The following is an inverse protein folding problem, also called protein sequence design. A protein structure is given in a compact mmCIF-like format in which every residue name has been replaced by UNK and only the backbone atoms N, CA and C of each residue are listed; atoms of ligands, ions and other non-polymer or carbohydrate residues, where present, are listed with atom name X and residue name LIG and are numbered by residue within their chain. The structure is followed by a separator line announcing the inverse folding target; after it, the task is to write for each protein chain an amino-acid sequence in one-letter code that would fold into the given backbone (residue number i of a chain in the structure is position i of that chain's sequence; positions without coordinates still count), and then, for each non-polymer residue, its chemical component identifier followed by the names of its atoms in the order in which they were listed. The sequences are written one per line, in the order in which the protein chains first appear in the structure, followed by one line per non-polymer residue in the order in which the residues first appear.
data_IF_103068818630
#
_entry.id   IF_103068818630
#
_cell.length_a   1.000
_cell.length_b   1.000
_cell.length_c   1.000
_cell.angle_alpha   90.00
_cell.angle_beta   90.00
_cell.angle_gamma   90.00
#
_symmetry.space_group_name_H-M   'P 1'
#
loop_
_entity.id
_entity.type
_entity.pdbx_description
1 polymer ?
#
# COMPACT_ATOMS: atom_id res chain seq x y z
N UNK A 1 -0.79 -13.08 -9.46
CA UNK A 1 -0.57 -12.57 -10.91
C UNK A 1 -1.49 -11.33 -10.90
N UNK A 2 -2.74 -11.58 -10.73
CA UNK A 2 -3.80 -10.31 -10.62
C UNK A 2 -3.04 -8.95 -10.32
N UNK A 3 -2.58 -9.09 -9.06
CA UNK A 3 -1.85 -7.53 -8.40
C UNK A 3 -0.82 -7.06 -9.44
N UNK A 4 0.21 -8.23 -10.29
CA UNK A 4 1.45 -7.80 -11.26
C UNK A 4 0.58 -7.07 -12.81
N UNK A 5 -0.65 -7.74 -12.64
CA UNK A 5 -1.28 -7.22 -13.76
C UNK A 5 -1.61 -6.03 -13.73
N UNK A 6 -2.73 -5.12 -12.42
CA UNK A 6 -2.87 -4.34 -12.23
C UNK A 6 -1.61 -3.39 -12.11
N UNK A 7 -1.08 -3.44 -11.48
CA UNK A 7 0.38 -2.74 -11.40
C UNK A 7 1.19 -2.45 -12.40
N UNK A 8 1.11 -3.96 -13.83
CA UNK A 8 1.44 -2.79 -14.96
C UNK A 8 0.34 -1.75 -15.80
N UNK A 9 -0.66 -2.42 -15.61
CA UNK A 9 -1.68 -1.89 -16.26
C UNK A 9 -1.82 0.04 -15.74
N UNK A 10 -2.19 0.10 -14.67
CA UNK A 10 -2.43 1.10 -14.59
C UNK A 10 -0.44 2.09 -13.78
N UNK A 11 0.50 2.02 -13.96
CA UNK A 11 1.66 2.03 -13.38
C UNK A 11 1.64 3.34 -14.76
N UNK A 12 1.94 4.71 -14.33
CA UNK A 12 2.06 5.91 -15.39
C UNK A 12 3.95 5.83 -15.85
N UNK A 13 4.77 5.10 -15.40
CA UNK A 13 5.39 4.64 -16.31
C UNK A 13 5.93 3.84 -17.14
N UNK A 14 4.50 3.08 -17.18
CA UNK A 14 4.02 1.89 -18.76
C UNK A 14 3.31 2.70 -19.63
N UNK A 15 3.21 4.08 -19.76
CA UNK A 15 2.47 4.41 -20.44
C UNK A 15 2.41 4.32 -21.89
N UNK A 16 4.03 4.10 -22.40
CA UNK A 16 4.86 4.14 -24.06
C UNK A 16 4.59 2.47 -23.80
N UNK A 17 4.60 1.59 -23.05
CA UNK A 17 4.89 0.24 -23.33
C UNK A 17 3.82 -0.57 -23.39
N UNK A 18 2.32 0.11 -22.93
CA UNK A 18 1.28 -0.37 -23.41
C UNK A 18 1.04 -1.56 -24.33
N UNK A 19 1.70 -1.65 -25.69
CA UNK A 19 1.45 -2.41 -26.62
C UNK A 19 2.64 -3.41 -25.78
N UNK A 20 3.60 -3.47 -25.76
CA UNK A 20 4.57 -4.56 -25.22
C UNK A 20 3.93 -5.55 -24.55
N UNK A 21 3.36 -4.84 -23.62
CA UNK A 21 2.62 -5.78 -22.02
C UNK A 21 1.17 -6.04 -22.53
N UNK A 22 0.74 -5.74 -23.43
CA UNK A 22 -0.55 -5.78 -23.30
C UNK A 22 -1.41 -6.28 -25.00
N UNK A 23 -0.59 -6.01 -26.35
CA UNK A 23 -0.70 -5.56 -27.34
C UNK A 23 -1.37 -7.09 -27.78
N UNK A 24 -1.44 -8.44 -27.18
CA UNK A 24 -2.22 -9.67 -26.99
C UNK A 24 -3.40 -9.95 -26.27
N UNK A 25 -4.01 -8.94 -25.84
CA UNK A 25 -4.62 -9.18 -24.66
C UNK A 25 -6.14 -8.17 -25.25
N UNK A 26 -7.75 -8.65 -24.66
CA UNK A 26 -8.39 -7.64 -25.36
C UNK A 26 -8.90 -6.35 -24.49
N UNK A 27 -7.60 -6.17 -23.71
CA UNK A 27 -7.76 -5.00 -22.83
C UNK A 27 -6.85 -3.46 -23.66
N UNK A 28 -6.17 -4.02 -24.78
CA UNK A 28 -5.19 -3.33 -25.43
C UNK A 28 -6.34 -2.71 -26.82
N UNK A 29 -7.31 -3.23 -26.89
CA UNK A 29 -8.38 -2.30 -28.10
C UNK A 29 -9.63 -2.23 -27.47
N UNK A 30 -9.49 -2.07 -26.38
CA UNK A 30 -10.70 -1.52 -25.26
C UNK A 30 -9.94 -0.65 -23.73
N UNK A 31 -9.10 -0.45 -23.73
CA UNK A 31 -8.10 0.29 -22.87
C UNK A 31 -9.50 1.49 -21.88
N UNK A 32 -8.95 1.44 -20.94
CA UNK A 32 -10.09 2.12 -19.61
C UNK A 32 -9.11 3.59 -19.97
N UNK A 33 -9.96 4.61 -19.48
CA UNK A 33 -9.31 6.25 -19.23
C UNK A 33 -8.68 6.51 -17.94
N UNK A 34 -7.98 5.59 -17.19
CA UNK A 34 -7.49 5.45 -16.33
C UNK A 34 -6.10 4.54 -16.13
N UNK A 35 -5.67 4.23 -17.54
CA UNK A 35 -4.35 3.49 -17.64
C UNK A 35 -3.35 4.12 -17.77
N UNK A 36 -2.16 3.55 -17.18
CA UNK A 36 -1.48 4.41 -17.16
C UNK A 36 -1.54 6.20 -16.45
N UNK A 37 -1.97 6.04 -15.04
CA UNK A 37 -2.48 7.22 -14.71
C UNK A 37 -1.78 7.53 -13.18
N UNK A 38 -1.68 6.16 -12.51
CA UNK A 38 -1.24 6.06 -11.44
C UNK A 38 0.29 5.72 -11.03
N UNK A 39 0.59 6.45 -10.12
CA UNK A 39 2.32 5.41 -9.25
C UNK A 39 1.68 4.95 -8.22
N UNK A 40 2.47 3.43 -8.84
CA UNK A 40 1.92 2.26 -7.75
C UNK A 40 2.82 2.30 -6.89
N UNK A 41 2.32 2.02 -5.28
CA UNK A 41 2.65 1.51 -4.37
C UNK A 41 2.28 0.08 -3.91
N UNK A 42 3.30 -0.65 -3.19
CA UNK A 42 2.96 -1.92 -3.52
C UNK A 42 3.58 -2.68 -1.73
N UNK A 43 2.62 -3.09 -1.01
CA UNK A 43 3.04 -3.79 0.12
C UNK A 43 2.52 -5.09 -0.25
N UNK A 44 3.65 -6.69 0.48
CA UNK A 44 3.10 -7.50 0.14
C UNK A 44 3.66 -7.95 1.79
N UNK A 45 2.69 -8.16 2.90
CA UNK A 45 2.60 -8.58 4.10
C UNK A 45 3.22 -9.83 4.36
N UNK A 46 3.14 -10.66 3.49
CA UNK A 46 3.86 -12.25 3.63
C UNK A 46 5.32 -12.48 3.65
N UNK A 47 6.07 -11.00 3.63
CA UNK A 47 7.58 -10.76 3.24
C UNK A 47 7.72 -10.31 4.90
N UNK A 48 6.65 -10.11 5.43
CA UNK A 48 7.12 -9.30 7.00
C UNK A 48 7.94 -10.59 8.03
N UNK A 49 8.74 -10.32 9.05
CA UNK A 49 9.23 -11.24 9.69
C UNK A 49 8.98 -11.11 10.70
N UNK A 50 8.30 -12.30 11.62
CA UNK A 50 7.23 -12.49 12.28
C UNK A 50 8.49 -12.66 13.23
N UNK A 51 9.34 -11.84 13.95
CA UNK A 51 10.40 -12.64 15.11
C UNK A 51 9.82 -12.21 16.38
N UNK A 52 9.70 -13.05 17.63
CA UNK A 52 9.15 -12.40 18.69
C UNK A 52 9.85 -11.37 18.94
N UNK A 53 9.42 -10.09 19.50
CA UNK A 53 9.60 -8.86 20.68
C UNK A 53 9.75 -7.74 20.02
N UNK A 54 9.80 -8.67 18.00
CA UNK A 54 9.95 -7.12 17.21
C UNK A 54 9.10 -7.39 16.38
N UNK A 55 7.89 -7.48 16.57
CA UNK A 55 6.73 -7.62 15.68
C UNK A 55 6.56 -6.31 14.93
N UNK A 56 6.60 -4.91 15.55
CA UNK A 56 6.44 -3.64 15.17
C UNK A 56 8.14 -3.89 14.52
N UNK A 57 8.95 -3.52 14.62
CA UNK A 57 10.14 -3.16 14.37
C UNK A 57 10.31 -3.48 12.98
N UNK A 58 9.86 -5.13 12.74
CA UNK A 58 9.62 -5.18 11.38
C UNK A 58 9.36 -5.04 10.66
N UNK A 59 7.85 -4.97 10.38
CA UNK A 59 6.59 -4.32 10.30
C UNK A 59 7.04 -3.29 9.43
N UNK A 60 7.72 -1.85 10.40
CA UNK A 60 8.23 -0.76 10.15
C UNK A 60 9.34 -0.71 8.97
N UNK A 61 10.40 -1.51 9.65
CA UNK A 61 11.23 -2.21 8.80
C UNK A 61 10.73 -1.98 7.23
N UNK A 62 9.79 -3.29 6.74
CA UNK A 62 9.20 -3.70 5.59
C UNK A 62 8.40 -2.73 5.12
N UNK A 63 7.63 -2.09 6.10
CA UNK A 63 7.11 -0.96 5.21
C UNK A 63 7.33 0.06 4.51
N UNK A 64 8.56 0.77 5.46
CA UNK A 64 9.62 1.53 4.88
C UNK A 64 10.35 1.13 3.69
N UNK A 65 10.99 0.02 3.83
CA UNK A 65 11.33 -0.69 2.53
C UNK A 65 10.52 -0.13 1.39
N UNK A 66 9.22 -0.79 1.33
CA UNK A 66 8.26 -0.78 0.39
C UNK A 66 7.88 0.93 -0.22
N UNK A 67 7.98 1.93 0.71
CA UNK A 67 7.92 3.65 0.82
C UNK A 67 9.36 4.32 -0.17
N UNK A 68 10.42 3.73 0.20
CA UNK A 68 11.53 4.19 -0.28
C UNK A 68 11.77 3.75 -1.87
N UNK A 69 11.62 2.07 -1.83
CA UNK A 69 11.29 1.68 -3.35
C UNK A 69 10.44 2.86 -4.85
N UNK A 70 9.37 3.17 -3.64
CA UNK A 70 8.51 3.57 -4.23
C UNK A 70 8.73 5.08 -4.85
N UNK A 71 9.56 5.56 -3.82
CA UNK A 71 10.47 7.12 -3.65
C UNK A 71 11.47 7.13 -5.15
N UNK A 72 12.38 6.18 -4.94
CA UNK A 72 12.99 5.76 -5.72
C UNK A 72 12.52 5.46 -7.41
N UNK A 73 11.80 4.90 -7.53
CA UNK A 73 10.96 4.36 -8.42
C UNK A 73 10.12 5.61 -9.48
N UNK A 74 9.84 6.85 -8.81
CA UNK A 74 9.04 7.85 -8.93
C UNK A 74 10.00 9.17 -9.16
N UNK A 75 11.31 8.98 -8.93
CA UNK A 75 12.11 10.16 -8.75
C UNK A 75 12.07 10.81 -9.59
N UNK A 76 11.61 10.88 -10.83
CA UNK A 76 11.93 11.73 -11.61
C UNK A 76 10.26 12.78 -11.55
N UNK A 77 9.62 12.22 -11.03
CA UNK A 77 7.85 12.99 -10.95
C UNK A 77 7.69 13.83 -9.52
N UNK A 78 9.28 13.89 -9.00
CA UNK A 78 8.95 14.70 -7.27
C UNK A 78 10.62 15.76 -7.46
N UNK A 79 9.97 16.82 -6.63
CA UNK A 79 11.28 17.41 -6.34
C UNK A 79 12.45 16.79 -6.09
N UNK A 80 14.04 17.23 -6.60
CA UNK A 80 14.89 17.06 -5.82
C UNK A 80 14.84 17.20 -4.02
N UNK A 81 15.37 16.37 -3.46
CA UNK A 81 15.35 16.41 -1.62
C UNK A 81 14.22 15.69 -1.49
N UNK A 82 13.14 14.75 -2.01
CA UNK A 82 12.01 14.56 -1.94
C UNK A 82 12.53 13.25 -0.87
N UNK A 83 13.07 12.26 -1.52
CA UNK A 83 13.88 10.78 -0.92
C UNK A 83 14.20 11.52 0.54
N UNK A 84 15.19 12.43 0.67
CA UNK A 84 16.04 12.80 1.56
C UNK A 84 14.82 13.20 3.14
N UNK A 85 13.95 14.08 2.46
CA UNK A 85 12.81 14.87 3.78
C UNK A 85 11.92 13.25 4.12
N UNK A 86 11.88 12.14 3.47
CA UNK A 86 11.03 10.83 3.06
C UNK A 86 12.13 10.53 4.26
N UNK A 87 13.17 10.03 4.11
CA UNK A 87 13.83 9.13 5.29
C UNK A 87 14.17 9.93 6.59
N UNK A 88 13.79 11.48 6.19
CA UNK A 88 14.03 12.28 7.87
C UNK A 88 12.71 11.60 8.97
N UNK A 89 11.51 11.05 8.19
CA UNK A 89 10.66 10.55 8.82
C UNK A 89 10.76 9.48 9.52
N UNK A 90 10.57 9.34 10.83
CA UNK A 90 10.38 8.46 11.85
C UNK A 90 9.62 6.82 11.95
N UNK A 91 8.27 6.89 11.24
CA UNK A 91 8.06 5.78 10.81
C UNK A 91 7.25 5.91 9.49
N UNK A 92 6.85 4.49 9.53
CA UNK A 92 5.90 3.90 7.84
C UNK A 92 4.74 4.95 8.21
N UNK A 93 3.88 5.28 8.46
CA UNK A 93 2.87 5.83 8.73
C UNK A 93 3.34 7.43 8.15
N UNK A 94 3.96 8.33 8.88
CA UNK A 94 4.27 9.67 8.76
C UNK A 94 5.37 9.59 7.37
N UNK A 95 6.16 8.75 6.89
CA UNK A 95 6.13 8.81 5.35
C UNK A 95 5.46 8.31 4.15
N UNK A 96 4.64 7.92 4.54
CA UNK A 96 2.94 7.38 4.18
C UNK A 96 2.53 9.01 3.91
N UNK A 97 1.74 9.01 4.72
CA UNK A 97 1.27 10.93 4.82
C UNK A 97 1.90 11.87 4.42
N UNK A 98 3.47 11.86 4.10
CA UNK A 98 4.33 12.93 3.46
C UNK A 98 4.73 12.20 2.07
N UNK A 99 4.16 11.24 1.42
CA UNK A 99 4.07 10.67 -0.10
C UNK A 99 2.71 11.09 -0.19
N UNK A 100 2.01 10.95 0.45
CA UNK A 100 0.53 11.46 -0.29
C UNK A 100 0.44 12.77 -0.11
N UNK A 101 0.97 13.62 0.78
CA UNK A 101 0.46 14.94 0.76
C UNK A 101 1.70 15.47 -0.15
N UNK A 102 2.69 15.26 -1.12
CA UNK A 102 3.54 15.31 -1.82
C UNK A 102 3.07 15.37 -2.90
N UNK A 103 2.71 14.00 -3.21
CA UNK A 103 2.08 13.96 -4.46
C UNK A 103 0.57 14.37 -4.82
N UNK A 104 -0.43 14.68 -3.70
CA UNK A 104 -1.22 15.46 -3.87
C UNK A 104 -1.11 17.06 -4.11
N UNK A 105 0.04 17.83 -3.54
CA UNK A 105 0.08 18.95 -4.50
C UNK A 105 0.49 18.95 -5.34
N UNK A 106 1.39 18.31 -6.28
CA UNK A 106 1.36 17.73 -7.47
C UNK A 106 0.84 17.23 -8.42
N UNK A 107 -0.73 16.99 -7.63
CA UNK A 107 -1.47 16.69 -8.77
C UNK A 107 -1.06 14.82 -9.17
N UNK A 108 -0.53 14.39 -8.91
CA UNK A 108 -0.24 13.48 -9.13
C UNK A 108 -1.12 11.79 -7.91
N UNK A 109 -1.35 11.05 -8.78
CA UNK A 109 -2.35 9.81 -8.21
C UNK A 109 -1.68 8.63 -8.00
N UNK A 110 -1.60 8.01 -6.58
CA UNK A 110 -1.01 6.74 -6.27
C UNK A 110 -2.55 5.72 -6.23
N UNK A 111 -2.47 4.71 -6.60
CA UNK A 111 -2.93 3.32 -6.62
C UNK A 111 -2.17 2.31 -5.92
N UNK A 112 -2.83 2.28 -4.75
CA UNK A 112 -2.03 1.13 -3.38
C UNK A 112 -2.00 -0.16 -3.56
N UNK A 113 -1.78 -1.24 -3.79
CA UNK A 113 -1.81 -2.79 -4.35
C UNK A 113 -1.35 -3.67 -2.54
N UNK A 114 -2.18 -4.02 -2.08
CA UNK A 114 -1.39 -4.82 -1.11
C UNK A 114 -2.19 -6.13 -1.33
N UNK A 115 -0.85 -7.12 -0.98
CA UNK A 115 -1.38 -8.17 -1.38
C UNK A 115 -0.85 -9.15 0.16
N UNK A 116 -1.56 -10.14 0.62
CA UNK A 116 -1.58 -11.21 1.56
C UNK A 116 -1.74 -9.96 2.92
N UNK A 117 -2.68 -9.27 2.79
CA UNK A 117 -2.96 -8.41 3.98
C UNK A 117 -3.14 -9.12 5.67
N UNK A 118 -3.45 -9.96 5.52
CA UNK A 118 -3.51 -11.02 6.85
C UNK A 118 -2.71 -12.23 6.81
N UNK A 119 -1.68 -12.63 5.99
CA UNK A 119 -0.61 -12.93 6.16
C UNK A 119 0.38 -12.79 7.58
N UNK A 120 0.88 -11.91 7.82
CA UNK A 120 1.54 -11.08 8.91
C UNK A 120 0.88 -11.90 10.07
N UNK A 121 -0.48 -11.64 10.19
CA UNK A 121 -1.23 -11.06 11.47
C UNK A 121 -1.65 -12.51 11.68
N UNK A 122 -2.05 -13.64 10.88
CA UNK A 122 -2.16 -15.09 10.65
C UNK A 122 -0.96 -15.49 11.73
N UNK A 123 0.18 -14.79 11.44
CA UNK A 123 1.11 -15.80 11.72
C UNK A 123 1.61 -15.34 12.89
N UNK A 124 1.08 -14.25 13.42
CA UNK A 124 1.32 -13.74 14.82
C UNK A 124 0.52 -14.67 15.79
N UNK A 125 -0.97 -14.51 15.26
CA UNK A 125 -1.85 -15.11 16.15
C UNK A 125 -1.21 -17.19 16.23
N UNK A 126 -1.05 -17.50 14.88
CA UNK A 126 -0.20 -18.73 14.84
C UNK A 126 0.84 -19.26 15.69
N UNK A 127 2.04 -17.94 15.84
CA UNK A 127 3.26 -18.29 16.44
C UNK A 127 2.82 -18.02 17.85
N UNK A 128 2.26 -16.27 18.24
CA UNK A 128 2.39 -16.20 19.48
C UNK A 128 1.59 -15.99 20.24
N UNK A 129 0.19 -16.73 19.30
CA UNK A 129 -1.04 -16.33 20.02
C UNK A 129 -2.16 -15.19 20.27
N UNK A 130 -3.00 -15.20 20.75
CA UNK A 130 -4.46 -14.38 20.95
C UNK A 130 -3.57 -12.88 21.61
N UNK A 131 -2.76 -12.47 22.61
CA UNK A 131 -2.54 -11.59 22.72
C UNK A 131 -2.07 -11.39 22.74
N UNK A 132 -0.66 -11.57 21.46
CA UNK A 132 0.04 -10.63 20.47
C UNK A 132 -0.61 -10.29 19.36
N UNK A 133 -1.33 -10.90 18.81
CA UNK A 133 -2.20 -10.80 18.04
C UNK A 133 -3.02 -9.40 18.21
N UNK A 134 -3.85 -9.31 19.70
CA UNK A 134 -4.13 -8.17 20.23
C UNK A 134 -3.70 -7.08 20.33
N UNK A 135 -2.40 -7.41 20.83
CA UNK A 135 -1.54 -5.97 20.92
C UNK A 135 -1.15 -5.38 19.92
N UNK A 136 -1.10 -6.38 18.41
CA UNK A 136 -0.91 -5.65 17.12
C UNK A 136 -2.09 -4.96 16.10
N UNK A 137 -3.44 -5.55 16.13
CA UNK A 137 -4.22 -5.02 16.06
C UNK A 137 -5.54 -4.87 16.00
N UNK A 138 -5.80 -4.30 17.75
CA UNK A 138 -6.38 -3.58 18.31
C UNK A 138 -6.25 -2.65 18.89
N UNK A 139 -7.25 -1.74 19.88
CA UNK A 139 -6.98 -0.08 20.38
C UNK A 139 -5.62 0.46 19.84
N UNK A 140 -4.32 1.06 20.38
CA UNK A 140 -3.58 1.56 19.70
C UNK A 140 -2.61 0.87 19.22
N UNK A 141 -2.69 -0.59 18.80
CA UNK A 141 -1.84 -1.66 18.30
C UNK A 141 -1.14 -1.40 16.62
N UNK A 142 0.05 -1.14 16.03
CA UNK A 142 0.74 -0.54 15.21
C UNK A 142 0.34 -0.75 13.61
N UNK A 143 -0.23 -2.20 13.64
CA UNK A 143 -0.67 -2.71 12.28
C UNK A 143 -2.34 -1.97 12.14
N UNK A 144 -3.58 -1.97 13.11
CA UNK A 144 -4.12 -0.80 13.42
C UNK A 144 -4.40 0.27 12.85
N UNK A 145 -3.30 0.76 13.69
CA UNK A 145 -2.60 2.15 12.98
C UNK A 145 -2.56 2.43 12.09
N UNK A 146 -1.55 1.69 11.42
CA UNK A 146 -1.09 1.60 9.94
C UNK A 146 -2.23 1.70 8.79
N UNK A 147 -3.33 0.72 9.25
CA UNK A 147 -4.63 1.14 8.50
C UNK A 147 -5.68 1.96 8.81
N UNK A 148 -5.38 2.58 9.88
CA UNK A 148 -5.90 4.26 9.66
C UNK A 148 -5.88 5.10 9.36
N UNK A 149 -4.37 5.12 9.24
CA UNK A 149 -3.93 5.56 8.67
C UNK A 149 -3.94 5.83 7.05
N UNK A 150 -3.95 4.49 6.43
CA UNK A 150 -4.47 4.65 4.84
C UNK A 150 -6.18 4.76 4.46
N UNK A 151 -7.09 4.35 5.67
CA UNK A 151 -8.27 5.18 5.65
C UNK A 151 -8.30 6.30 5.68
N UNK A 152 -7.54 7.24 6.58
CA UNK A 152 -7.84 8.12 6.10
C UNK A 152 -7.41 9.18 5.44
N UNK A 153 -6.12 8.21 4.32
CA UNK A 153 -5.72 9.04 3.05
C UNK A 153 -6.38 8.59 2.29
N UNK A 154 -7.28 7.28 2.05
CA UNK A 154 -8.24 7.47 1.14
C UNK A 154 -9.64 7.89 0.98
N UNK A 155 -9.39 8.99 2.58
CA UNK A 155 -10.87 9.61 2.87
C UNK A 155 -11.75 10.93 2.52
N UNK A 156 -10.20 11.32 1.93
CA UNK A 156 -10.19 13.01 1.99
C UNK A 156 -10.49 13.45 0.51
N UNK A 157 -11.01 14.77 0.35
CA UNK A 157 -10.61 15.20 -0.88
C UNK A 157 -9.85 15.76 -1.67
N UNK A 158 -9.36 15.34 -2.52
CA UNK A 158 -8.08 16.18 -3.55
C UNK A 158 -6.57 15.30 -2.77
N UNK A 159 -7.11 14.22 -2.02
CA UNK A 159 -5.69 13.29 -1.51
C UNK A 159 -5.30 12.50 -2.95
N UNK A 160 -4.14 12.10 -3.16
CA UNK A 160 -3.16 11.47 -3.99
C UNK A 160 -3.50 9.76 -4.47
N UNK A 161 -3.79 9.31 -2.98
CA UNK A 161 -4.14 8.05 -2.45
C UNK A 161 -5.50 7.62 -3.19
N UNK A 162 -5.80 7.78 -4.70
CA UNK A 162 -7.11 7.64 -5.03
C UNK A 162 -7.87 6.08 -4.64
N UNK A 163 -7.14 4.96 -4.64
CA UNK A 163 -7.38 4.00 -5.22
C UNK A 163 -6.34 3.07 -4.46
N UNK A 164 -6.94 1.83 -3.59
CA UNK A 164 -6.82 0.62 -2.81
C UNK A 164 -7.20 -0.42 -3.39
N UNK A 165 -6.17 -1.66 -4.02
CA UNK A 165 -6.92 -2.72 -4.04
C UNK A 165 -6.19 -3.63 -2.82
N UNK A 166 -6.68 -4.82 -2.32
CA UNK A 166 -6.35 -5.29 -1.09
C UNK A 166 -6.44 -6.80 -1.13
N UNK A 167 -5.47 -8.19 -1.60
CA UNK A 167 -6.20 -9.28 -1.40
C UNK A 167 -5.52 -10.09 -0.23
N UNK A 168 -6.30 -10.99 0.35
CA UNK A 168 -5.71 -11.83 1.63
C UNK A 168 -6.99 -12.97 1.62
N UNK A 169 -6.76 -13.82 2.55
CA UNK A 169 -7.91 -15.29 2.96
C UNK A 169 -9.17 -14.79 3.86
N UNK A 170 -8.15 -14.10 4.58
CA UNK A 170 -9.38 -13.98 6.53
C UNK A 170 -9.92 -12.91 6.17
N UNK A 171 -10.82 -12.27 6.07
CA UNK A 171 -12.10 -11.37 5.88
C UNK A 171 -11.82 -10.35 7.58
N UNK A 172 -11.40 -11.91 8.59
CA UNK A 172 -11.42 -11.35 10.27
C UNK A 172 -10.89 -10.24 10.26
N UNK A 173 -9.25 -10.47 9.95
CA UNK A 173 -8.27 -8.87 10.23
C UNK A 173 -8.80 -7.65 9.79
N UNK A 174 -9.13 -7.90 8.69
CA UNK A 174 -9.38 -6.47 8.04
C UNK A 174 -10.63 -5.65 9.07
N UNK A 175 -11.75 -6.69 9.22
CA UNK A 175 -12.99 -6.31 10.34
C UNK A 175 -12.14 -5.95 11.55
N UNK A 176 -11.24 -6.64 12.30
CA UNK A 176 -10.17 -6.05 13.62
C UNK A 176 -9.81 -5.03 13.42
N UNK A 177 -8.85 -4.58 12.04
CA UNK A 177 -7.87 -3.49 11.99
C UNK A 177 -8.67 -2.71 11.98
N UNK A 178 -9.96 -2.78 10.41
CA UNK A 178 -10.42 -1.37 10.16
C UNK A 178 -12.06 -0.93 10.32
N UNK A 179 -12.22 -1.37 11.81
CA UNK A 179 -14.05 -1.31 12.50
C UNK A 179 -14.36 0.45 11.47
N UNK A 180 -14.97 -0.54 10.53
CA UNK A 180 -16.05 0.25 9.50
C UNK A 180 -15.44 0.94 8.49
N UNK A 181 -13.95 -0.01 7.81
CA UNK A 181 -14.18 0.49 6.25
C UNK A 181 -15.25 0.50 5.09
N UNK A 182 -15.76 1.36 5.04
CA UNK A 182 -17.30 1.42 4.42
C UNK A 182 -16.73 1.76 2.90
N UNK A 183 -15.34 1.64 2.30
CA UNK A 183 -14.63 1.41 0.90
C UNK A 183 -14.60 0.19 0.47
N UNK A 184 -15.22 -1.03 1.03
CA UNK A 184 -15.77 -2.23 -0.10
C UNK A 184 -16.96 -2.15 -0.83
N UNK A 185 -16.49 -2.07 -1.93
CA UNK A 185 -16.80 -3.33 -2.62
C UNK A 185 -16.19 -4.48 -2.99
N UNK A 186 -16.79 -5.52 -2.21
CA UNK A 186 -16.44 -6.69 -2.62
C UNK A 186 -17.33 -7.16 -3.85
N UNK A 187 -16.04 -7.75 -4.64
CA UNK A 187 -16.03 -8.64 -6.20
C UNK A 187 -15.89 -9.75 -5.63
#
# INVERSE_FOLDING_TARGET
LLINMLAAYYDINNADRFKELFGEQWIYEHPTSLRAKFMILRFNFSAVNSTPGKLEESFEEHCTGRLVEFADKYEHLFQPGFRQELMSRTTASTRLDYINSTASRLRLRIYLLIDEYDNFTNTILSTFGKDEYRKATHGEGFFRYFFNVLKFLTSGNGMALERMFITGVSPITLDDVTSGFNIRTNI
#
